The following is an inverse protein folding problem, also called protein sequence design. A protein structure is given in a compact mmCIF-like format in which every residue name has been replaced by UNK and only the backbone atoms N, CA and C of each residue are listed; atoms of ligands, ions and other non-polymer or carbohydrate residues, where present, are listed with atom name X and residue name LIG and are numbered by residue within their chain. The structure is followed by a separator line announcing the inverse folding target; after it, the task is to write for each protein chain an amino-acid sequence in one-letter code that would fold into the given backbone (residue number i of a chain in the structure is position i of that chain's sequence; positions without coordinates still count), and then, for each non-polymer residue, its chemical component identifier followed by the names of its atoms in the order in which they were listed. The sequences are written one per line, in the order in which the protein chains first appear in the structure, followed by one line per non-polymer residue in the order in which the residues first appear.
data_IF_899728202140
#
_entry.id   IF_899728202140
#
_cell.length_a   1.000
_cell.length_b   1.000
_cell.length_c   1.000
_cell.angle_alpha   90.00
_cell.angle_beta   90.00
_cell.angle_gamma   90.00
#
_symmetry.space_group_name_H-M   'P 1'
#
loop_
_entity.id
_entity.type
_entity.pdbx_description
1 polymer ?
#
# COMPACT_ATOMS: atom_id res chain seq x y z
N UNK A 1 18.41 -6.38 -2.72
CA UNK A 1 20.21 -6.05 -4.01
C UNK A 1 20.65 -5.27 -3.75
N UNK A 2 20.05 -3.95 -3.41
CA UNK A 2 20.89 -3.17 -3.22
C UNK A 2 21.72 -2.83 -2.08
N UNK A 3 21.33 -3.52 -0.93
CA UNK A 3 22.00 -2.97 0.34
C UNK A 3 21.79 -1.60 0.89
N UNK A 4 20.63 -0.81 0.13
CA UNK A 4 20.86 0.31 0.84
C UNK A 4 20.67 0.91 2.12
N UNK A 5 19.74 -0.35 2.62
CA UNK A 5 19.98 -0.25 4.83
C UNK A 5 17.96 0.10 4.60
N UNK A 6 17.91 0.30 6.03
CA UNK A 6 16.43 0.26 6.23
C UNK A 6 15.91 1.85 5.92
N UNK A 7 14.52 2.14 4.80
CA UNK A 7 14.26 3.46 5.26
C UNK A 7 13.82 4.03 7.04
N UNK A 8 14.06 5.20 6.95
CA UNK A 8 14.14 6.02 8.63
C UNK A 8 12.63 6.60 8.48
N UNK A 9 11.80 6.26 8.59
CA UNK A 9 10.59 6.60 8.85
C UNK A 9 10.35 7.91 10.27
N UNK A 10 11.31 7.43 11.71
CA UNK A 10 11.33 8.47 12.15
C UNK A 10 11.87 10.05 11.96
N UNK A 11 12.79 9.35 11.09
CA UNK A 11 13.89 10.71 10.76
C UNK A 11 13.15 11.53 9.39
N UNK A 12 12.41 10.74 8.25
CA UNK A 12 12.20 10.83 6.93
C UNK A 12 10.91 12.52 7.89
N UNK A 13 10.33 12.00 8.46
CA UNK A 13 9.13 12.58 9.34
C UNK A 13 9.40 13.98 9.97
N UNK A 14 10.56 13.55 10.50
CA UNK A 14 11.01 14.98 11.60
C UNK A 14 11.63 15.85 10.40
N UNK A 15 12.27 15.52 9.27
CA UNK A 15 12.48 16.26 8.40
C UNK A 15 11.63 17.07 7.06
N UNK A 16 10.15 16.94 7.82
CA UNK A 16 9.56 17.16 6.78
C UNK A 16 9.16 15.97 5.48
N UNK A 17 9.85 15.46 5.38
CA UNK A 17 10.10 14.46 3.96
C UNK A 17 8.40 13.87 3.59
N UNK A 18 8.53 14.22 2.57
CA UNK A 18 6.99 13.68 1.74
C UNK A 18 7.52 12.29 0.80
N UNK A 19 7.11 11.01 1.36
CA UNK A 19 7.61 10.33 0.25
C UNK A 19 6.14 9.18 0.36
N UNK A 20 6.27 8.09 -0.58
CA UNK A 20 5.38 7.30 -0.82
C UNK A 20 5.63 5.68 -0.93
N UNK A 21 5.16 4.48 -1.07
CA UNK A 21 5.69 3.37 -1.38
C UNK A 21 5.14 3.32 -3.20
N UNK A 22 6.32 2.31 -3.26
CA UNK A 22 6.94 1.74 -4.56
C UNK A 22 7.27 0.43 -4.40
N UNK A 23 6.85 -0.39 -5.65
CA UNK A 23 7.68 -1.45 -5.54
C UNK A 23 9.15 -1.71 -5.83
N UNK A 24 9.63 -0.69 -6.76
CA UNK A 24 10.98 -0.65 -7.01
C UNK A 24 11.39 -1.89 -8.14
N UNK A 25 10.32 -2.08 -8.65
CA UNK A 25 10.59 -3.44 -9.95
C UNK A 25 11.88 -3.17 -10.24
N UNK A 26 12.76 -4.12 -10.71
CA UNK A 26 14.26 -4.53 -11.15
C UNK A 26 14.72 -4.35 -9.56
N UNK A 27 14.90 -3.26 -8.69
CA UNK A 27 15.26 -3.28 -7.97
C UNK A 27 14.84 -4.11 -6.51
N UNK A 28 13.56 -3.70 -6.42
CA UNK A 28 12.62 -4.37 -5.73
C UNK A 28 12.39 -5.94 -5.99
N UNK A 29 11.94 -6.04 -4.75
CA UNK A 29 11.50 -7.84 -4.64
C UNK A 29 10.24 -8.22 -4.98
N UNK A 30 8.98 -7.82 -5.44
CA UNK A 30 7.79 -8.06 -5.70
C UNK A 30 6.99 -6.78 -6.15
N UNK A 31 6.30 -7.07 -7.45
CA UNK A 31 5.55 -6.47 -8.18
C UNK A 31 4.09 -6.15 -7.19
N UNK A 32 4.06 -6.82 -5.87
CA UNK A 32 2.77 -6.89 -5.24
C UNK A 32 2.14 -5.11 -4.48
N UNK A 33 1.67 -4.58 -4.24
CA UNK A 33 1.54 -3.49 -3.61
C UNK A 33 1.43 -4.07 -2.46
N UNK A 34 0.50 -5.07 -1.68
CA UNK A 34 0.59 -5.81 -0.47
C UNK A 34 1.93 -6.12 -0.09
N UNK A 35 2.94 -6.97 -1.02
CA UNK A 35 3.88 -7.39 -0.45
C UNK A 35 4.69 -5.97 0.24
N UNK A 36 4.71 -4.71 -0.49
CA UNK A 36 5.45 -3.46 -0.47
C UNK A 36 4.83 -2.93 0.52
N UNK A 37 3.33 -2.93 0.91
CA UNK A 37 3.51 -2.69 2.51
C UNK A 37 3.48 -3.64 3.48
N UNK A 38 3.68 -4.89 3.56
CA UNK A 38 4.15 -5.42 4.22
C UNK A 38 5.56 -5.87 4.93
N UNK A 39 6.22 -5.07 3.65
CA UNK A 39 7.75 -5.17 3.84
C UNK A 39 7.73 -3.73 4.43
N UNK A 40 6.97 -2.31 4.19
CA UNK A 40 7.04 -0.95 4.90
C UNK A 40 6.57 -1.48 6.27
N UNK A 41 5.83 -2.27 7.03
CA UNK A 41 5.36 -2.61 8.44
C UNK A 41 6.38 -3.40 9.53
N UNK A 42 6.72 -4.27 8.22
CA UNK A 42 8.10 -4.93 9.06
C UNK A 42 9.35 -4.22 9.07
N UNK A 43 9.62 -3.28 8.23
CA UNK A 43 10.86 -2.35 8.50
C UNK A 43 10.37 -1.33 9.25
N UNK A 44 9.70 -0.90 9.21
CA UNK A 44 9.16 0.37 10.16
C UNK A 44 9.63 0.01 11.44
N UNK A 45 9.36 -1.76 11.68
CA UNK A 45 9.06 -1.99 13.45
C UNK A 45 10.86 -2.37 13.55
N UNK A 46 11.72 -2.87 12.53
CA UNK A 46 12.85 -2.77 13.05
C UNK A 46 13.34 -1.53 12.89
N UNK A 47 14.47 -1.48 14.13
CA UNK A 47 15.57 0.25 14.46
C UNK A 47 16.96 -0.56 14.97
N UNK A 48 17.47 0.19 14.16
CA UNK A 48 19.01 0.14 14.53
C UNK A 48 19.21 1.44 15.97
N UNK A 49 19.34 1.23 17.04
CA UNK A 49 19.93 2.26 18.25
C UNK A 49 18.75 3.19 18.53
N UNK A 50 17.24 2.32 18.17
CA UNK A 50 15.62 3.32 18.71
C UNK A 50 15.20 2.32 18.55
N UNK A 51 13.57 2.40 19.32
CA UNK A 51 12.63 1.44 18.87
C UNK A 51 11.95 1.71 17.37
N UNK A 52 11.57 0.78 17.06
CA UNK A 52 10.93 1.01 15.78
C UNK A 52 8.96 1.20 16.09
N UNK A 53 8.82 1.76 14.78
CA UNK A 53 7.30 2.39 15.02
C UNK A 53 6.66 1.20 14.66
N UNK A 54 5.32 1.32 14.72
CA UNK A 54 4.17 0.72 14.37
C UNK A 54 3.59 1.57 12.74
N UNK A 55 3.39 1.30 11.73
CA UNK A 55 2.57 2.15 10.71
C UNK A 55 1.04 1.28 11.01
N UNK A 56 0.20 2.59 11.24
CA UNK A 56 -1.48 2.17 11.03
C UNK A 56 -1.47 1.34 9.61
N UNK A 57 -2.78 0.27 9.33
CA UNK A 57 -2.19 -0.18 8.07
C UNK A 57 -3.15 0.98 6.83
N UNK A 58 -4.02 1.64 7.12
CA UNK A 58 -4.74 2.60 6.71
C UNK A 58 -3.31 3.62 6.15
N UNK A 59 -2.59 3.81 6.94
CA UNK A 59 -1.41 4.65 6.62
C UNK A 59 -0.30 4.01 5.34
N UNK A 60 -0.47 2.85 5.77
CA UNK A 60 0.21 2.25 4.78
C UNK A 60 -0.60 2.07 2.92
N UNK A 61 -1.90 1.72 3.29
CA UNK A 61 -3.03 2.21 2.31
C UNK A 61 -2.40 3.54 1.67
N UNK A 62 -2.94 4.76 2.09
CA UNK A 62 -2.90 5.79 2.12
C UNK A 62 -0.88 6.28 1.40
N UNK A 63 -0.21 5.55 1.69
CA UNK A 63 1.04 5.81 1.11
C UNK A 63 1.16 5.14 -0.27
N UNK A 64 0.36 4.13 -0.43
CA UNK A 64 0.06 3.15 -1.81
C UNK A 64 -0.73 4.22 -2.92
N UNK A 65 -1.12 5.25 -2.20
CA UNK A 65 -2.36 5.95 -3.07
C UNK A 65 -2.76 7.92 -3.38
N UNK A 66 -3.32 8.03 -2.36
CA UNK A 66 -3.15 9.47 -2.09
C UNK A 66 -1.94 9.80 -1.72
N UNK A 67 -1.27 9.41 -0.64
CA UNK A 67 0.44 9.51 0.01
C UNK A 67 1.24 9.84 -0.85
N UNK A 68 1.21 8.38 -1.80
CA UNK A 68 2.47 7.98 -3.44
C UNK A 68 2.10 9.57 -4.15
N UNK A 69 0.76 10.09 -4.84
CA UNK A 69 0.40 11.22 -5.53
C UNK A 69 0.65 12.31 -4.66
N UNK A 70 0.61 12.66 -3.46
CA UNK A 70 1.12 13.65 -2.81
C UNK A 70 2.90 13.69 -2.85
N UNK A 71 3.62 12.75 -2.50
CA UNK A 71 4.88 12.83 -2.73
C UNK A 71 5.02 13.07 -4.62
N UNK A 72 4.75 13.17 -5.19
CA UNK A 72 4.99 12.95 -6.65
C UNK A 72 4.40 14.72 -7.00
N UNK A 73 3.61 15.42 -6.16
CA UNK A 73 2.98 16.69 -6.42
C UNK A 73 1.76 16.17 -7.41
N UNK A 74 1.88 15.39 -7.57
CA UNK A 74 0.32 14.69 -8.54
C UNK A 74 -1.26 14.68 -7.30
N UNK A 75 -1.32 15.26 -6.22
CA UNK A 75 -2.06 15.18 -5.58
C UNK A 75 -3.09 16.37 -6.08
N UNK A 76 -4.63 16.00 -6.07
CA UNK A 76 -5.34 16.52 -6.29
C UNK A 76 -5.74 16.29 -8.37
N UNK A 77 -4.74 14.82 -8.75
CA UNK A 77 -5.23 14.68 -9.98
C UNK A 77 -5.13 13.24 -9.79
N UNK A 78 -4.37 12.55 -8.92
CA UNK A 78 -4.88 11.03 -8.87
C UNK A 78 -4.32 10.50 -7.58
N UNK A 79 -4.87 9.70 -6.89
CA UNK A 79 -4.61 8.75 -6.08
C UNK A 79 -5.62 8.55 -5.15
N UNK A 80 -6.97 9.28 -5.06
CA UNK A 80 -8.47 9.43 -4.71
C UNK A 80 -9.25 9.39 -5.87
N UNK A 81 -10.51 9.45 -5.53
CA UNK A 81 -11.68 9.73 -6.20
C UNK A 81 -12.67 10.95 -5.89
N UNK A 82 -11.53 11.44 -5.35
CA UNK A 82 -12.96 13.28 -5.46
C UNK A 82 -13.04 13.99 -6.56
N UNK A 83 -13.94 14.13 -6.36
CA UNK A 83 -14.85 15.45 -7.94
C UNK A 83 -13.18 16.06 -8.68
N UNK A 84 -13.00 16.04 -9.82
CA UNK A 84 -11.85 16.46 -10.50
C UNK A 84 -10.47 15.80 -10.67
N UNK A 85 -10.47 14.81 -10.04
CA UNK A 85 -9.60 13.34 -9.93
C UNK A 85 -9.91 12.35 -11.04
N UNK A 86 -8.57 11.88 -11.70
CA UNK A 86 -8.93 11.06 -12.89
C UNK A 86 -9.33 9.70 -11.99
N UNK A 87 -10.02 8.79 -13.08
CA UNK A 87 -10.77 7.81 -12.18
C UNK A 87 -10.39 6.55 -12.22
N UNK A 88 -9.38 6.54 -11.46
CA UNK A 88 -7.79 5.20 -11.25
C UNK A 88 -7.92 4.44 -10.02
N UNK A 89 -8.81 3.46 -10.02
CA UNK A 89 -8.88 2.85 -8.99
C UNK A 89 -8.59 1.12 -9.29
N UNK A 90 -8.44 0.16 -8.00
CA UNK A 90 -8.72 -1.01 -8.22
C UNK A 90 -9.88 -1.33 -7.30
N UNK A 91 -10.55 -2.29 -7.99
CA UNK A 91 -11.88 -3.35 -7.22
C UNK A 91 -10.90 -4.63 -6.46
N UNK A 92 -11.43 -4.38 -5.15
CA UNK A 92 -10.57 -5.78 -4.72
C UNK A 92 -12.04 -6.64 -4.06
N UNK A 93 -11.38 -7.95 -4.21
CA UNK A 93 -12.42 -9.21 -3.49
C UNK A 93 -11.68 -9.66 -2.35
N UNK A 94 -12.14 -9.44 -1.09
CA UNK A 94 -11.75 -9.95 -0.22
C UNK A 94 -12.01 -11.40 0.51
N UNK A 95 -12.67 -12.00 -0.69
CA UNK A 95 -13.18 -13.28 -0.63
C UNK A 95 -12.17 -14.02 -1.93
N UNK A 96 -11.42 -13.95 -2.35
CA UNK A 96 -10.42 -14.27 -3.42
C UNK A 96 -9.78 -15.29 -3.18
N UNK A 97 -9.58 -15.79 -1.95
CA UNK A 97 -9.24 -16.68 -1.38
C UNK A 97 -9.61 -17.33 -0.18
N UNK A 98 -10.18 -18.79 0.19
CA UNK A 98 -10.50 -18.80 1.21
C UNK A 98 -10.21 -18.74 2.67
N UNK A 99 -8.53 -18.46 2.82
CA UNK A 99 -7.95 -18.31 3.64
C UNK A 99 -8.72 -16.70 4.11
N UNK A 100 -8.38 -15.99 3.27
CA UNK A 100 -8.55 -14.57 3.29
C UNK A 100 -10.08 -14.14 3.39
N UNK A 101 -11.31 -14.67 3.17
CA UNK A 101 -12.14 -15.17 3.42
C UNK A 101 -12.58 -15.24 4.54
N UNK A 102 -11.91 -16.26 5.18
CA UNK A 102 -12.20 -16.36 6.69
C UNK A 102 -11.88 -15.82 7.53
N UNK A 103 -10.33 -14.84 7.36
CA UNK A 103 -9.74 -13.76 7.98
C UNK A 103 -10.53 -12.98 7.97
N UNK A 104 -11.32 -11.88 6.84
CA UNK A 104 -11.94 -10.80 7.17
C UNK A 104 -13.46 -10.79 7.51
N UNK A 105 -14.13 -11.79 6.91
CA UNK A 105 -15.27 -12.49 8.08
C UNK A 105 -15.35 -12.41 9.84
N UNK A 106 -13.71 -12.51 10.20
CA UNK A 106 -13.57 -11.89 11.84
C UNK A 106 -13.21 -11.30 11.83
N UNK A 107 -12.93 -9.56 11.02
CA UNK A 107 -12.41 -8.17 11.28
C UNK A 107 -13.85 -7.81 11.89
N UNK A 108 -13.08 -7.30 12.89
CA UNK A 108 -14.03 -5.87 13.71
C UNK A 108 -14.34 -4.22 12.88
N UNK A 109 -12.94 -4.22 12.51
CA UNK A 109 -12.49 -3.02 11.94
C UNK A 109 -11.99 -2.55 10.66
N UNK A 110 -11.82 -1.85 10.36
CA UNK A 110 -11.25 -1.25 9.26
C UNK A 110 -9.75 -1.54 9.28
N UNK A 111 -9.22 -1.72 10.01
CA UNK A 111 -7.97 -1.37 10.17
C UNK A 111 -7.19 -3.07 10.21
N UNK A 112 -8.18 -3.52 10.90
CA UNK A 112 -8.35 -5.73 10.76
C UNK A 112 -8.15 -5.55 9.37
N UNK A 113 -9.60 -5.40 9.19
CA UNK A 113 -9.76 -5.75 7.35
C UNK A 113 -8.60 -5.73 6.28
N UNK A 114 -7.92 -4.25 6.39
CA UNK A 114 -6.84 -3.83 5.47
C UNK A 114 -5.75 -4.77 6.05
N UNK A 115 -5.81 -4.61 7.28
CA UNK A 115 -4.25 -5.33 7.19
C UNK A 115 -4.17 -7.00 6.63
N UNK A 116 -5.23 -7.52 6.86
CA UNK A 116 -5.38 -9.40 6.40
C UNK A 116 -5.02 -8.37 5.17
N UNK A 117 -5.54 -7.78 4.49
CA UNK A 117 -5.48 -8.22 3.15
C UNK A 117 -3.89 -7.81 2.71
N UNK A 118 -3.21 -6.86 3.75
CA UNK A 118 -1.43 -6.58 3.36
C UNK A 118 -1.01 -7.98 4.16
N UNK A 119 -1.26 -8.42 4.53
CA UNK A 119 -0.27 -9.85 4.98
C UNK A 119 -0.75 -10.89 4.22
N UNK A 120 -2.44 -11.22 3.38
CA UNK A 120 -2.48 -12.75 3.11
C UNK A 120 -3.00 -12.08 1.41
N UNK A 121 -2.70 -11.19 1.25
CA UNK A 121 -3.13 -10.16 -0.49
C UNK A 121 -2.12 -10.57 -1.56
N UNK A 122 -2.94 -11.05 -2.41
CA UNK A 122 -2.04 -10.85 -3.56
C UNK A 122 -2.54 -10.90 -5.03
N UNK A 123 -2.18 -11.23 -6.26
CA UNK A 123 -3.00 -10.30 -7.35
C UNK A 123 -4.13 -10.93 -7.68
N UNK A 124 -4.78 -12.24 -6.99
CA UNK A 124 -6.05 -12.99 -6.99
C UNK A 124 -6.73 -11.55 -6.44
N UNK A 125 -6.44 -10.94 -5.56
CA UNK A 125 -7.57 -9.85 -5.03
C UNK A 125 -8.29 -8.82 -6.16
N UNK A 126 -7.29 -8.69 -6.57
CA UNK A 126 -7.42 -7.35 -7.91
C UNK A 126 -8.73 -8.00 -9.10
N UNK A 127 -10.15 -7.72 -8.43
CA UNK A 127 -10.88 -8.00 -9.27
C UNK A 127 -11.08 -6.84 -10.87
N UNK A 128 -11.32 -5.94 -10.58
CA UNK A 128 -11.10 -5.26 -12.02
C UNK A 128 -9.55 -4.00 -11.23
N UNK A 129 -9.27 -3.43 -12.81
CA UNK A 129 -8.29 -2.25 -12.51
C UNK A 129 -9.42 -1.20 -13.54
N UNK A 130 -9.23 -0.17 -13.18
CA UNK A 130 -9.73 1.22 -13.97
C UNK A 130 -8.70 2.50 -13.75
N UNK A 131 -8.42 2.73 -15.32
CA UNK A 131 -7.35 3.80 -15.23
C UNK A 131 -8.14 4.78 -16.34
N UNK A 132 -8.22 6.39 -15.78
CA UNK A 132 -9.15 7.48 -16.62
C UNK A 132 -10.61 6.59 -16.62
N UNK A 133 -11.12 6.35 -16.10
CA UNK A 133 -12.66 5.61 -15.58
C UNK A 133 -13.31 4.57 -17.02
N UNK A 134 -12.01 3.86 -17.37
CA UNK A 134 -11.80 2.66 -18.03
C UNK A 134 -11.61 1.83 -17.89
N UNK A 135 -12.24 0.74 -17.85
CA UNK A 135 -11.88 -0.96 -17.48
C UNK A 135 -10.37 -1.29 -18.16
N UNK A 136 -9.37 -1.88 -17.69
CA UNK A 136 -7.96 -2.57 -18.41
C UNK A 136 -8.51 -3.85 -18.45
N UNK A 137 -9.01 -4.57 -19.73
CA UNK A 137 -8.34 -5.62 -19.89
C UNK A 137 -7.34 -6.65 -19.61
N UNK A 138 -7.01 -7.14 -18.48
CA UNK A 138 -5.96 -8.00 -18.50
C UNK A 138 -6.06 -9.12 -19.08
N UNK A 139 -5.71 -9.57 -20.20
CA UNK A 139 -6.29 -10.90 -20.86
C UNK A 139 -5.86 -12.31 -20.14
#
# INVERSE_FOLDING_TARGET
FLGSGFFDYTASDAAGLRYGLASDVGGGTSFSPFHTMHAAYTVARQSVGRPGISLAPEHLWWQHTAGAAAALDLGGKVGNLLPGCEADFVVINPQATPLLARRTAQTETLAEWLFAMIVLGDERLIAHTVVQGQPVNIG
#
